data_IF_677720309282
#
_entry.id   IF_677720309282
#
_cell.length_a   1.000
_cell.length_b   1.000
_cell.length_c   1.000
_cell.angle_alpha   90.00
_cell.angle_beta   90.00
_cell.angle_gamma   90.00
#
_symmetry.space_group_name_H-M   'P 1'
#
loop_
_entity.id
_entity.type
_entity.pdbx_description
1 polymer ?
#
# COMPACT_ATOMS: atom_id res chain seq x y z
N UNK A 1 2.45 -6.97 21.22
CA UNK A 1 3.11 -6.75 19.41
C UNK A 1 4.34 -7.39 19.43
N UNK A 2 4.27 -8.47 19.01
CA UNK A 2 5.82 -9.38 18.53
C UNK A 2 6.32 -8.72 17.25
N UNK A 3 6.96 -8.79 17.01
CA UNK A 3 7.65 -8.81 15.95
C UNK A 3 7.84 -6.74 15.23
N UNK A 4 7.92 -5.94 15.88
CA UNK A 4 7.92 -4.29 15.94
C UNK A 4 8.89 -3.79 16.82
N UNK A 5 9.62 -3.51 16.82
CA UNK A 5 10.54 -2.32 17.55
C UNK A 5 10.45 -0.69 16.64
N UNK A 6 9.85 -0.30 17.52
CA UNK A 6 10.18 1.45 17.17
C UNK A 6 11.75 2.04 18.17
N UNK A 7 12.25 2.63 16.79
CA UNK A 7 13.55 2.77 16.98
C UNK A 7 13.99 4.47 16.56
N UNK A 8 14.46 5.26 17.60
CA UNK A 8 14.66 6.27 17.45
C UNK A 8 16.45 6.97 17.03
N UNK A 9 16.27 7.34 15.84
CA UNK A 9 17.65 7.70 15.19
C UNK A 9 18.45 9.10 16.26
N UNK A 10 19.84 8.56 16.72
CA UNK A 10 20.30 9.45 17.47
C UNK A 10 20.05 10.79 16.83
N UNK A 11 20.34 11.80 17.39
CA UNK A 11 20.28 13.23 16.44
C UNK A 11 21.81 13.60 16.14
N UNK A 12 22.58 12.98 15.75
CA UNK A 12 23.66 13.54 15.65
C UNK A 12 24.09 12.44 13.82
N UNK A 13 23.11 11.69 13.87
CA UNK A 13 22.97 10.30 12.61
C UNK A 13 21.61 11.33 11.72
N UNK A 14 20.41 12.03 13.01
CA UNK A 14 19.45 12.17 12.19
C UNK A 14 19.62 12.65 10.43
N UNK A 15 20.69 13.95 10.20
CA UNK A 15 21.39 14.98 8.99
C UNK A 15 21.86 13.45 7.97
N UNK A 16 22.49 12.71 8.30
CA UNK A 16 22.85 11.48 7.29
C UNK A 16 21.77 10.57 6.97
N UNK A 17 21.17 9.85 7.94
CA UNK A 17 19.73 9.92 7.76
C UNK A 17 18.89 10.06 6.42
N UNK A 18 18.64 11.32 7.19
CA UNK A 18 17.71 12.36 5.91
C UNK A 18 18.28 12.37 4.79
N UNK A 19 19.65 12.67 4.74
CA UNK A 19 20.58 12.58 2.90
C UNK A 19 20.02 11.39 2.44
N UNK A 20 20.12 10.39 3.21
CA UNK A 20 20.30 8.63 2.38
C UNK A 20 18.52 8.36 2.07
N UNK A 21 17.70 9.02 3.28
CA UNK A 21 16.41 8.94 2.48
C UNK A 21 15.85 9.73 0.88
N UNK A 22 16.62 10.98 1.14
CA UNK A 22 16.14 12.02 -0.06
C UNK A 22 16.90 11.58 -1.25
N UNK A 23 18.24 11.06 -1.30
CA UNK A 23 19.21 11.22 -2.21
C UNK A 23 19.23 9.38 -2.68
N UNK A 24 19.05 8.95 -1.58
CA UNK A 24 19.84 7.43 -2.02
C UNK A 24 18.53 6.68 -1.90
N UNK A 25 17.56 6.80 -1.77
CA UNK A 25 15.81 6.26 -1.64
C UNK A 25 14.55 7.08 -2.05
N UNK A 26 15.22 7.90 -2.63
CA UNK A 26 14.20 9.01 -3.54
C UNK A 26 13.28 9.75 -2.85
N UNK A 27 13.16 9.82 -1.38
CA UNK A 27 12.08 10.41 -0.74
C UNK A 27 11.35 11.50 -1.82
N UNK A 28 10.95 11.68 -2.34
CA UNK A 28 10.52 12.36 -3.38
C UNK A 28 9.55 14.09 -2.55
N UNK A 29 9.06 13.80 -1.30
CA UNK A 29 8.34 14.92 -0.43
C UNK A 29 9.48 14.84 1.07
N UNK A 30 10.72 15.30 0.79
CA UNK A 30 11.26 15.12 2.43
C UNK A 30 10.81 16.60 2.64
N UNK A 31 9.90 17.26 2.50
CA UNK A 31 9.26 18.59 3.39
C UNK A 31 8.20 18.56 2.95
N UNK A 32 7.15 19.54 3.74
CA UNK A 32 5.76 19.80 3.34
C UNK A 32 5.89 21.96 4.33
N UNK A 33 5.53 21.90 3.98
CA UNK A 33 5.58 23.47 4.34
C UNK A 33 6.78 23.38 5.26
N UNK A 34 6.98 24.09 6.19
CA UNK A 34 8.15 24.39 7.16
C UNK A 34 8.35 22.45 7.81
N UNK A 35 7.22 21.84 7.52
CA UNK A 35 7.68 20.51 8.57
C UNK A 35 8.53 19.40 7.43
N UNK A 36 9.67 18.58 8.64
CA UNK A 36 10.20 17.83 8.09
C UNK A 36 9.17 16.42 8.17
N UNK A 37 9.21 15.48 6.62
CA UNK A 37 8.47 14.19 6.91
C UNK A 37 9.06 13.19 7.10
N UNK A 38 10.36 13.49 7.54
CA UNK A 38 11.17 12.69 7.34
C UNK A 38 11.58 12.23 8.95
N UNK A 39 10.95 10.92 9.52
CA UNK A 39 10.18 11.14 10.89
C UNK A 39 12.20 10.98 11.67
N UNK A 40 12.30 11.04 12.91
CA UNK A 40 12.99 10.76 13.81
C UNK A 40 13.17 9.04 14.37
N UNK A 41 12.16 8.55 13.60
CA UNK A 41 11.85 7.06 14.28
C UNK A 41 11.50 6.21 13.29
N UNK A 42 12.21 5.09 13.53
CA UNK A 42 12.14 3.90 12.57
C UNK A 42 11.18 2.98 12.80
N UNK A 43 10.48 1.80 12.41
CA UNK A 43 9.80 0.85 13.00
C UNK A 43 10.73 -0.18 12.02
N UNK A 44 11.30 -1.22 13.28
CA UNK A 44 12.62 -2.46 12.92
C UNK A 44 11.40 -3.23 12.61
N UNK A 45 11.40 -4.14 11.73
CA UNK A 45 10.19 -5.21 11.96
C UNK A 45 11.40 -6.80 11.79
N UNK A 46 10.92 -7.53 12.71
CA UNK A 46 11.81 -8.64 12.63
C UNK A 46 11.38 -9.51 11.43
N UNK A 47 12.33 -10.43 10.78
CA UNK A 47 12.08 -11.35 9.27
C UNK A 47 10.96 -12.05 9.25
N UNK A 48 10.41 -12.55 10.35
CA UNK A 48 8.57 -13.40 10.41
C UNK A 48 7.97 -12.07 9.67
N UNK A 49 7.67 -11.42 10.57
CA UNK A 49 6.75 -9.93 10.94
C UNK A 49 6.74 -9.93 8.93
N UNK A 50 8.18 -8.88 8.83
CA UNK A 50 8.56 -8.89 7.24
C UNK A 50 7.82 -9.71 6.44
N UNK A 51 7.93 -10.89 6.44
CA UNK A 51 7.62 -11.71 5.23
C UNK A 51 5.94 -11.71 5.56
N UNK A 52 5.67 -12.24 6.79
CA UNK A 52 4.01 -11.93 6.85
C UNK A 52 3.28 -10.87 6.17
N UNK A 53 4.07 -9.62 6.73
CA UNK A 53 3.42 -8.72 5.71
C UNK A 53 3.27 -8.54 3.88
N UNK A 54 4.14 -9.61 3.83
CA UNK A 54 4.77 -9.28 1.98
C UNK A 54 3.62 -10.61 1.74
N UNK A 55 3.28 -11.14 2.65
CA UNK A 55 2.48 -12.57 2.21
C UNK A 55 1.40 -12.34 1.61
N UNK A 56 0.64 -11.19 3.27
CA UNK A 56 -0.90 -10.24 2.94
C UNK A 56 -0.86 -9.36 2.10
N UNK A 57 0.27 -8.91 1.61
CA UNK A 57 0.28 -7.91 0.12
C UNK A 57 -0.04 -8.83 -0.90
N UNK A 58 0.49 -9.89 -1.25
CA UNK A 58 -0.17 -10.56 -2.15
C UNK A 58 -0.90 -10.91 -2.10
N UNK A 59 -1.40 -12.00 -1.21
CA UNK A 59 -3.36 -11.94 -0.89
C UNK A 59 -4.27 -11.34 -0.92
N UNK A 60 -3.80 -10.00 -0.75
CA UNK A 60 -5.22 -8.90 -0.68
C UNK A 60 -4.86 -8.38 -2.49
N UNK A 61 -3.58 -8.73 -2.76
CA UNK A 61 -3.12 -8.39 -4.52
C UNK A 61 -4.08 -9.36 -5.49
N UNK A 62 -4.18 -10.68 -4.97
CA UNK A 62 -5.08 -11.60 -5.70
C UNK A 62 -6.38 -11.84 -5.42
N UNK A 63 -7.02 -11.39 -4.26
CA UNK A 63 -8.13 -11.52 -3.98
C UNK A 63 -8.65 -9.63 -4.75
N UNK A 64 -7.89 -9.01 -4.83
CA UNK A 64 -8.41 -7.62 -5.59
C UNK A 64 -8.52 -7.96 -7.12
N UNK A 65 -7.50 -8.69 -7.74
CA UNK A 65 -8.07 -9.06 -8.71
C UNK A 65 -9.33 -10.05 -9.03
N UNK A 66 -9.22 -10.93 -8.48
CA UNK A 66 -10.60 -11.86 -8.55
C UNK A 66 -11.53 -10.93 -8.52
N UNK A 67 -11.77 -10.02 -7.17
CA UNK A 67 -12.88 -9.37 -7.16
C UNK A 67 -13.33 -8.74 -8.54
N UNK A 68 -12.40 -7.76 -9.07
CA UNK A 68 -12.37 -7.12 -10.47
C UNK A 68 -12.72 -8.15 -11.54
N UNK A 69 -12.09 -9.19 -11.55
CA UNK A 69 -12.91 -10.00 -12.79
C UNK A 69 -14.14 -10.34 -12.49
N UNK A 70 -14.82 -10.80 -11.39
CA UNK A 70 -15.79 -10.99 -10.77
C UNK A 70 -16.96 -9.97 -10.50
N UNK A 71 -16.65 -8.49 -11.05
CA UNK A 71 -17.65 -7.41 -11.57
C UNK A 71 -17.62 -6.86 -12.96
N UNK A 72 -16.82 -7.71 -13.08
CA UNK A 72 -16.53 -7.84 -14.98
C UNK A 72 -17.75 -8.70 -15.61
N UNK A 73 -18.15 -9.57 -14.81
CA UNK A 73 -18.79 -11.01 -15.35
C UNK A 73 -20.10 -10.41 -14.67
N UNK A 74 -20.35 -10.13 -13.50
CA UNK A 74 -21.79 -9.57 -12.28
C UNK A 74 -21.95 -7.97 -12.12
N UNK A 75 -22.49 -8.27 -14.00
CA UNK A 75 -23.39 -6.49 -13.42
C UNK A 75 -24.43 -6.02 -12.05
N UNK A 76 -24.63 -6.86 -11.45
CA UNK A 76 -25.46 -6.47 -9.96
C UNK A 76 -24.38 -6.09 -9.04
N UNK A 77 -23.22 -6.84 -9.42
CA UNK A 77 -22.15 -6.10 -8.24
C UNK A 77 -21.69 -4.62 -8.29
N UNK A 78 -21.72 -4.37 -9.86
CA UNK A 78 -21.16 -3.05 -10.00
C UNK A 78 -22.44 -2.46 -9.63
N UNK A 79 -23.68 -2.23 -9.84
CA UNK A 79 -24.79 -1.91 -9.14
C UNK A 79 -24.52 -1.53 -7.96
N UNK A 80 -24.26 -2.10 -6.93
CA UNK A 80 -23.87 -1.88 -5.53
C UNK A 80 -23.16 -1.14 -5.46
N UNK A 81 -22.00 -0.54 -5.99
CA UNK A 81 -20.76 -0.14 -5.88
C UNK A 81 -21.10 1.46 -6.30
N UNK A 82 -22.33 1.96 -6.17
CA UNK A 82 -22.68 3.54 -6.29
C UNK A 82 -21.57 4.26 -7.01
N UNK A 83 -20.99 3.50 -8.50
CA UNK A 83 -20.18 3.90 -9.31
C UNK A 83 -20.93 5.13 -10.00
N UNK A 84 -20.33 6.39 -10.42
CA UNK A 84 -20.72 7.28 -11.40
C UNK A 84 -21.84 6.25 -12.39
N UNK A 85 -22.56 7.08 -13.37
CA UNK A 85 -23.54 5.98 -14.41
C UNK A 85 -22.22 6.36 -15.57
N UNK A 86 -21.97 7.26 -15.91
CA UNK A 86 -20.66 7.02 -17.08
C UNK A 86 -20.08 5.72 -16.67
N UNK A 87 -19.75 5.30 -15.72
CA UNK A 87 -18.74 4.16 -15.33
C UNK A 87 -18.86 2.92 -15.30
N UNK A 88 -20.27 2.96 -14.83
CA UNK A 88 -21.57 1.67 -14.86
C UNK A 88 -21.63 0.83 -16.26
N UNK A 89 -21.97 2.33 -17.36
CA UNK A 89 -21.93 2.38 -18.73
C UNK A 89 -20.79 1.45 -19.48
N UNK A 90 -19.72 2.06 -18.74
CA UNK A 90 -18.17 1.77 -19.52
C UNK A 90 -18.18 0.28 -19.62
N UNK A 91 -17.91 -0.03 -18.27
CA UNK A 91 -17.25 -1.34 -17.97
C UNK A 91 -17.95 -2.60 -18.87
N UNK A 92 -19.21 -2.82 -19.00
CA UNK A 92 -19.94 -3.50 -20.19
C UNK A 92 -19.02 -3.49 -21.41
N UNK A 93 -18.96 -2.54 -21.56
CA UNK A 93 -17.90 -2.44 -22.60
C UNK A 93 -16.45 -2.43 -23.38
N UNK A 94 -15.75 -3.24 -21.88
CA UNK A 94 -14.59 -3.57 -21.49
C UNK A 94 -14.19 -4.59 -22.74
N UNK A 95 -14.92 -5.64 -23.03
CA UNK A 95 -14.68 -6.47 -23.82
C UNK A 95 -14.08 -7.91 -23.21
N UNK A 96 -12.72 -8.01 -23.57
CA UNK A 96 -11.89 -9.11 -23.27
C UNK A 96 -10.78 -8.33 -22.25
N UNK A 97 -11.46 -7.79 -21.28
CA UNK A 97 -10.92 -7.19 -20.21
C UNK A 97 -10.15 -8.36 -19.58
N UNK A 98 -8.72 -8.77 -18.82
CA UNK A 98 -8.29 -9.82 -18.36
C UNK A 98 -7.24 -9.16 -17.25
N UNK A 99 -7.26 -8.84 -15.88
CA UNK A 99 -6.66 -8.45 -14.89
C UNK A 99 -5.19 -8.58 -14.64
N UNK A 100 -4.81 -10.41 -15.53
CA UNK A 100 -3.33 -10.88 -15.27
C UNK A 100 -2.75 -9.96 -16.75
N UNK A 101 -3.36 -9.50 -17.32
CA UNK A 101 -2.39 -8.66 -18.41
C UNK A 101 -2.31 -7.05 -18.52
N UNK A 102 -2.54 -7.25 -17.15
CA UNK A 102 -2.11 -5.00 -17.06
C UNK A 102 -1.41 -4.96 -15.88
N UNK A 103 -0.73 -3.94 -16.09
CA UNK A 103 0.46 -3.79 -14.71
C UNK A 103 -0.05 -3.00 -14.08
N UNK A 104 -0.10 -2.99 -12.73
CA UNK A 104 -0.37 -2.54 -11.83
C UNK A 104 0.43 -2.21 -10.37
N UNK A 105 0.60 -0.96 -9.68
CA UNK A 105 0.96 -0.66 -8.96
C UNK A 105 -0.03 -0.21 -7.39
N UNK A 106 -0.23 -1.31 -6.28
CA UNK A 106 -0.44 -1.39 -5.73
C UNK A 106 0.03 -1.13 -4.29
N UNK A 107 -0.63 -0.51 -3.56
CA UNK A 107 0.03 0.08 -1.84
C UNK A 107 -0.99 -0.62 -0.96
N UNK A 108 -0.08 -1.21 0.00
CA UNK A 108 -1.31 -1.45 0.99
C UNK A 108 -0.51 -1.31 2.48
N UNK A 109 -1.29 -0.37 3.43
CA UNK A 109 -0.61 0.25 4.15
C UNK A 109 -1.47 -0.78 5.58
N UNK A 110 -0.21 -1.16 6.36
CA UNK A 110 -0.65 -1.90 7.63
C UNK A 110 -0.39 -1.39 8.66
N UNK A 111 -1.01 -1.38 9.73
CA UNK A 111 -1.26 -0.77 11.26
C UNK A 111 -0.72 -1.85 12.26
N UNK A 112 0.14 -1.47 12.69
CA UNK A 112 0.56 -2.40 14.18
C UNK A 112 -0.81 -1.80 15.33
N UNK A 113 -1.74 -2.79 15.37
CA UNK A 113 -2.67 -2.82 17.08
C UNK A 113 -2.09 -3.11 18.17
N UNK A 114 -2.88 -3.07 18.96
CA UNK A 114 -2.98 -4.14 20.26
C UNK A 114 -3.38 -5.52 19.91
N UNK A 115 -3.85 -5.84 19.05
CA UNK A 115 -4.79 -6.79 18.53
C UNK A 115 -3.61 -7.67 17.67
N UNK A 116 -2.40 -6.84 16.78
CA UNK A 116 -1.91 -7.48 15.78
C UNK A 116 -1.47 -6.50 15.01
N UNK A 117 -1.83 -6.79 13.57
CA UNK A 117 -1.46 -5.68 12.30
C UNK A 117 -2.62 -6.04 11.67
N UNK A 118 -2.95 -4.64 10.88
CA UNK A 118 -4.26 -4.30 10.05
C UNK A 118 -4.34 -3.76 8.94
#
# INVERSE_FOLDING_TARGET
MSGAVLARIPGERYSDYRYEAIFRAYKWDPQVEDHNTVAEHVVLLDRQTARQLEQWAEQLSAETMEIEQAMMERSDLVKKLGLPSKVKKAIPRMGSYSPERHVRLMRFDFHPTTDGWS
#
